data_IF_728722696308
#
_entry.id   IF_728722696308
#
_cell.length_a   1.000
_cell.length_b   1.000
_cell.length_c   1.000
_cell.angle_alpha   90.00
_cell.angle_beta   90.00
_cell.angle_gamma   90.00
#
_symmetry.space_group_name_H-M   'P 1'
#
loop_
_entity.id
_entity.type
_entity.pdbx_description
1 polymer ?
#
# COMPACT_ATOMS: atom_id res chain seq x y z
N UNK A 1 9.01 15.64 -9.83
CA UNK A 1 7.86 14.63 -10.24
C UNK A 1 6.44 15.57 -10.70
N UNK A 2 5.53 15.46 -11.33
CA UNK A 2 4.33 16.25 -11.29
C UNK A 2 3.21 14.87 -10.63
N UNK A 3 2.02 15.94 -10.50
CA UNK A 3 0.80 15.26 -9.79
C UNK A 3 0.26 13.75 -11.02
N UNK A 4 0.69 14.35 -12.53
CA UNK A 4 0.08 13.73 -13.33
C UNK A 4 1.49 12.65 -14.08
N UNK A 5 2.26 12.26 -12.77
CA UNK A 5 3.23 11.39 -13.39
C UNK A 5 3.07 9.98 -12.35
N UNK A 6 1.92 10.29 -11.51
CA UNK A 6 1.59 9.63 -9.97
C UNK A 6 0.26 8.78 -10.51
N UNK A 7 0.60 7.16 -10.98
CA UNK A 7 -0.54 6.61 -11.86
C UNK A 7 -1.25 6.49 -10.48
N UNK A 8 -1.41 5.79 -9.19
CA UNK A 8 -2.13 5.81 -8.42
C UNK A 8 -1.70 5.33 -6.73
N UNK A 9 -2.38 5.51 -6.00
CA UNK A 9 -2.61 5.20 -4.81
C UNK A 9 -2.06 3.53 -4.28
N UNK A 10 -1.16 3.35 -3.45
CA UNK A 10 -2.02 1.65 -3.19
C UNK A 10 -3.00 1.33 -2.25
N UNK A 11 -3.44 2.31 -2.16
CA UNK A 11 -5.48 1.94 -1.71
C UNK A 11 -5.90 1.54 -3.02
N UNK A 12 -5.25 2.20 -4.19
CA UNK A 12 -6.51 1.90 -5.11
C UNK A 12 -6.19 0.44 -5.99
N UNK A 13 -4.89 0.06 -6.20
CA UNK A 13 -4.39 -1.31 -6.00
C UNK A 13 -5.12 -2.36 -5.31
N UNK A 14 -4.48 -2.05 -4.39
CA UNK A 14 -5.15 -3.20 -2.90
C UNK A 14 -6.78 -3.30 -3.38
N UNK A 15 -7.82 -2.45 -3.13
CA UNK A 15 -8.80 -2.46 -3.63
C UNK A 15 -9.31 -2.81 -4.80
N UNK A 16 -8.44 -2.76 -5.53
CA UNK A 16 -8.82 -3.15 -7.23
C UNK A 16 -9.43 -2.25 -8.27
N UNK A 17 -9.15 -0.84 -7.81
CA UNK A 17 -9.95 0.21 -8.43
C UNK A 17 -9.03 0.50 -9.81
N UNK A 18 -7.67 0.25 -9.45
CA UNK A 18 -6.84 -0.06 -10.71
C UNK A 18 -5.98 -1.34 -11.02
N UNK A 19 -5.59 -1.72 -12.06
CA UNK A 19 -4.48 -2.63 -12.33
C UNK A 19 -3.27 -2.22 -11.24
N UNK A 20 -2.19 -3.40 -10.96
CA UNK A 20 -1.11 -2.86 -11.08
C UNK A 20 -0.20 -3.09 -12.32
N UNK A 21 1.04 -3.90 -11.78
CA UNK A 21 1.64 -4.21 -13.65
C UNK A 21 0.64 -4.94 -14.35
N UNK A 22 0.74 -4.81 -15.74
CA UNK A 22 0.21 -5.41 -16.40
C UNK A 22 1.01 -6.53 -17.33
N UNK A 23 2.17 -5.86 -17.28
CA UNK A 23 2.83 -6.52 -18.57
C UNK A 23 4.80 -6.48 -17.87
N UNK A 24 5.12 -7.61 -18.69
CA UNK A 24 6.96 -7.61 -17.72
C UNK A 24 7.34 -6.52 -18.35
N UNK A 25 7.26 -5.64 -19.62
CA UNK A 25 8.11 -4.82 -20.15
C UNK A 25 7.65 -3.38 -19.22
N UNK A 26 7.18 -3.59 -18.72
CA UNK A 26 6.94 -1.79 -17.54
C UNK A 26 7.81 -1.88 -16.45
N UNK A 27 8.00 -0.91 -16.18
CA UNK A 27 9.15 -0.37 -14.91
C UNK A 27 8.07 0.35 -14.17
N UNK A 28 7.92 -0.44 -13.28
CA UNK A 28 7.33 0.11 -11.50
C UNK A 28 7.94 0.26 -10.60
N UNK A 29 7.72 1.92 -10.02
CA UNK A 29 8.24 2.29 -9.23
C UNK A 29 7.50 2.71 -8.09
N UNK A 30 7.69 1.74 -7.01
CA UNK A 30 6.71 2.06 -5.76
C UNK A 30 7.12 2.69 -4.47
N UNK A 31 7.02 4.36 -4.75
CA UNK A 31 7.48 5.35 -3.56
C UNK A 31 6.83 5.38 -2.46
N UNK A 32 7.53 5.63 -1.21
CA UNK A 32 6.34 5.07 -0.04
C UNK A 32 7.08 6.44 1.29
N UNK A 33 6.43 7.22 1.90
CA UNK A 33 6.89 8.04 3.29
C UNK A 33 6.67 7.37 4.53
N UNK A 34 6.13 6.38 3.93
CA UNK A 34 5.60 5.90 5.31
C UNK A 34 3.84 6.45 6.34
N UNK A 35 3.14 5.83 6.40
CA UNK A 35 2.27 6.27 6.96
C UNK A 35 1.66 5.71 8.65
N UNK A 36 1.18 7.17 9.52
CA UNK A 36 1.12 6.21 11.10
C UNK A 36 -0.13 5.35 11.16
N UNK A 37 -1.12 4.97 9.77
CA UNK A 37 -1.76 4.26 9.94
C UNK A 37 -1.15 2.51 10.00
N UNK A 38 -0.71 2.45 9.29
CA UNK A 38 0.73 1.58 8.59
C UNK A 38 1.03 0.64 10.08
N UNK A 39 1.71 1.14 10.73
CA UNK A 39 2.45 1.46 12.29
C UNK A 39 1.11 0.86 13.22
N UNK A 40 -0.08 1.95 13.50
CA UNK A 40 -0.84 1.37 14.37
C UNK A 40 -1.70 0.35 13.81
N UNK A 41 -1.87 -0.04 12.53
CA UNK A 41 -2.73 -1.65 12.22
C UNK A 41 -2.17 -2.53 12.57
N UNK A 42 -0.45 -2.41 11.94
CA UNK A 42 0.13 -3.73 12.76
C UNK A 42 0.20 -3.54 14.33
N UNK A 43 0.47 -2.73 15.09
CA UNK A 43 -0.05 -3.02 16.70
C UNK A 43 -1.12 -3.51 17.12
N UNK A 44 -2.03 -2.80 16.38
CA UNK A 44 -3.26 -3.23 16.98
C UNK A 44 -3.47 -4.86 16.75
N UNK A 45 -3.23 -5.49 15.39
CA UNK A 45 -3.31 -6.66 15.11
C UNK A 45 -2.48 -7.79 16.12
N UNK A 46 -1.20 -7.23 16.25
CA UNK A 46 -0.23 -8.16 17.62
C UNK A 46 -1.17 -8.12 19.10
N UNK A 47 -1.20 -6.97 19.58
CA UNK A 47 -2.08 -6.60 20.45
C UNK A 47 -2.97 -7.62 20.57
N UNK A 48 -4.09 -7.64 19.07
CA UNK A 48 -5.20 -8.53 19.26
C UNK A 48 -4.94 -10.43 19.99
N UNK A 49 -3.51 -10.54 19.03
CA UNK A 49 -3.18 -11.66 18.79
C UNK A 49 -2.72 -12.30 20.09
N UNK A 50 -1.94 -11.83 20.81
CA UNK A 50 -1.74 -11.68 22.39
C UNK A 50 -3.14 -11.90 23.36
N UNK A 51 -3.94 -11.07 23.40
CA UNK A 51 -5.13 -11.17 24.44
C UNK A 51 -6.17 -12.22 24.15
N UNK A 52 -6.08 -13.01 22.72
CA UNK A 52 -6.57 -13.89 22.04
C UNK A 52 -6.46 -15.23 22.80
N UNK A 53 -5.48 -15.52 23.41
CA UNK A 53 -4.52 -16.38 24.13
C UNK A 53 -4.86 -16.13 25.80
#
# INVERSE_FOLDING_TARGET
ISINHIYAELSDIVLKKKPGRTSNSEITVFKSVGLAIQDSSVANHILNKIMKK
#
